data_IF_816819787116
#
_entry.id   IF_816819787116
#
_cell.length_a   1.000
_cell.length_b   1.000
_cell.length_c   1.000
_cell.angle_alpha   90.00
_cell.angle_beta   90.00
_cell.angle_gamma   90.00
#
_symmetry.space_group_name_H-M   'P 1'
#
loop_
_entity.id
_entity.type
_entity.pdbx_description
1 polymer ?
#
# COMPACT_ATOMS: atom_id res chain seq x y z
N UNK A 1 5.75 27.18 27.20
CA UNK A 1 5.62 25.75 26.50
C UNK A 1 4.85 26.41 25.42
N UNK A 2 5.35 25.97 23.99
CA UNK A 2 4.04 26.53 22.98
C UNK A 2 2.52 25.88 22.87
N UNK A 3 1.66 26.22 23.70
CA UNK A 3 0.32 25.86 23.29
C UNK A 3 -0.32 26.38 21.98
N UNK A 4 -1.37 25.48 21.13
CA UNK A 4 -1.75 25.52 20.44
C UNK A 4 -3.27 25.70 20.02
N UNK A 5 -3.71 27.20 19.56
CA UNK A 5 -5.42 27.52 19.95
C UNK A 5 -5.91 27.11 18.26
N UNK A 6 -7.21 26.39 18.20
CA UNK A 6 -7.43 26.36 17.56
C UNK A 6 -9.41 26.60 17.46
N UNK A 7 -9.49 27.17 16.55
CA UNK A 7 -11.11 27.45 16.40
C UNK A 7 -11.60 26.61 15.90
N UNK A 8 -13.09 25.96 16.39
CA UNK A 8 -13.67 24.77 16.00
C UNK A 8 -14.95 25.27 15.22
N UNK A 9 -15.76 24.58 14.22
CA UNK A 9 -16.76 24.83 13.35
C UNK A 9 -17.93 25.72 14.04
N UNK A 10 -17.93 25.18 15.27
CA UNK A 10 -19.03 25.88 15.96
C UNK A 10 -18.69 27.11 16.91
N UNK A 11 -17.27 27.14 16.47
CA UNK A 11 -17.34 29.17 17.39
C UNK A 11 -16.12 28.75 18.51
N UNK A 12 -16.07 27.53 19.10
CA UNK A 12 -15.20 27.24 20.73
C UNK A 12 -14.02 27.28 20.24
N UNK A 13 -13.12 28.23 20.42
CA UNK A 13 -12.05 27.82 20.84
C UNK A 13 -11.18 26.73 21.82
N UNK A 14 -10.51 25.78 21.62
CA UNK A 14 -9.57 24.76 22.25
C UNK A 14 -8.45 25.40 22.35
N UNK A 15 -7.43 24.83 23.33
CA UNK A 15 -6.35 24.88 23.72
C UNK A 15 -5.76 23.88 23.78
N UNK A 16 -4.76 23.14 23.15
CA UNK A 16 -4.60 21.51 23.41
C UNK A 16 -2.59 21.75 23.91
N UNK A 17 -2.57 21.07 25.09
CA UNK A 17 -1.04 20.90 25.47
C UNK A 17 -0.23 20.04 24.97
N UNK A 18 1.22 19.94 24.88
CA UNK A 18 1.88 18.93 24.52
C UNK A 18 1.58 17.50 25.33
N UNK A 19 0.32 17.48 25.99
CA UNK A 19 0.19 16.25 26.70
C UNK A 19 -1.11 15.95 26.00
N UNK A 20 -1.80 16.58 25.51
CA UNK A 20 -3.18 16.77 24.93
C UNK A 20 -3.06 15.83 23.19
N UNK A 21 -1.83 16.53 22.91
CA UNK A 21 -1.00 16.04 21.61
C UNK A 21 -0.49 14.51 21.53
N UNK A 22 -0.04 14.12 22.62
CA UNK A 22 0.77 12.81 22.93
C UNK A 22 -0.58 11.65 23.04
N UNK A 23 -1.82 12.41 23.59
CA UNK A 23 -3.17 11.20 23.51
C UNK A 23 -3.32 11.45 22.49
N UNK A 24 -3.66 11.96 21.96
CA UNK A 24 -4.17 12.39 20.36
C UNK A 24 -3.65 11.54 19.45
N UNK A 25 -2.01 11.43 19.50
CA UNK A 25 -1.59 10.81 18.20
C UNK A 25 -1.39 9.17 18.21
N UNK A 26 -1.60 8.47 19.15
CA UNK A 26 -2.47 7.22 19.02
C UNK A 26 -3.70 6.91 18.03
N UNK A 27 -4.56 8.07 18.41
CA UNK A 27 -6.16 7.55 17.97
C UNK A 27 -5.73 8.61 16.12
N UNK A 28 -4.77 9.41 16.18
CA UNK A 28 -4.44 9.71 14.65
C UNK A 28 -3.75 9.04 13.94
N UNK A 29 -2.61 8.37 14.44
CA UNK A 29 -2.36 7.12 14.40
C UNK A 29 -3.22 5.95 13.67
N UNK A 30 -3.62 6.03 14.36
CA UNK A 30 -5.30 4.72 13.78
C UNK A 30 -6.09 5.20 12.83
N UNK A 31 -6.67 6.65 12.80
CA UNK A 31 -7.35 7.34 11.81
C UNK A 31 -6.34 7.01 10.80
N UNK A 32 -4.94 7.73 10.30
CA UNK A 32 -3.68 7.16 9.44
C UNK A 32 -3.81 5.68 9.08
N UNK A 33 -4.07 4.99 10.08
CA UNK A 33 -4.28 3.45 9.50
C UNK A 33 -5.23 3.09 8.04
N UNK A 34 -5.75 4.01 8.40
CA UNK A 34 -7.25 3.76 6.76
C UNK A 34 -6.56 4.23 6.35
N UNK A 35 -5.28 4.93 5.66
CA UNK A 35 -5.30 5.93 4.55
C UNK A 35 -4.51 4.95 3.22
N UNK A 36 -4.54 3.02 3.97
CA UNK A 36 -4.37 2.23 2.79
C UNK A 36 -4.74 2.04 1.65
N UNK A 37 -6.29 2.58 1.58
CA UNK A 37 -7.21 2.68 0.51
C UNK A 37 -7.05 3.55 -0.10
N UNK A 38 -6.56 4.55 -0.21
CA UNK A 38 -6.48 5.92 -0.50
C UNK A 38 -5.07 5.59 -1.66
N UNK A 39 -3.99 4.91 -1.43
CA UNK A 39 -2.81 4.61 -2.17
C UNK A 39 -3.20 3.36 -3.42
N UNK A 40 -3.95 2.33 -2.73
CA UNK A 40 -4.88 1.74 -3.95
C UNK A 40 -5.09 2.49 -5.14
N UNK A 41 -6.55 2.97 -4.53
CA UNK A 41 -7.25 3.49 -5.52
C UNK A 41 -6.38 4.52 -6.29
N UNK A 42 -5.84 5.39 -5.86
CA UNK A 42 -4.26 6.53 -6.84
C UNK A 42 -3.81 5.52 -7.49
N UNK A 43 -3.10 4.65 -7.58
CA UNK A 43 -2.71 3.66 -8.15
C UNK A 43 -3.48 3.12 -8.99
N UNK A 44 -4.43 2.94 -8.92
CA UNK A 44 -5.39 2.55 -10.20
C UNK A 44 -5.59 3.26 -11.31
N UNK A 45 -5.63 4.32 -10.97
CA UNK A 45 -5.91 5.75 -11.87
C UNK A 45 -4.67 6.69 -12.46
N UNK A 46 -3.64 6.07 -11.70
CA UNK A 46 -1.95 6.84 -12.25
C UNK A 46 -1.43 6.26 -13.49
N UNK A 47 -0.89 7.02 -14.03
CA UNK A 47 -0.01 6.13 -15.49
C UNK A 47 1.01 4.99 -14.92
N UNK A 48 1.09 4.29 -15.70
CA UNK A 48 2.41 2.86 -15.62
C UNK A 48 3.51 3.71 -15.12
N UNK A 49 4.28 4.60 -15.23
CA UNK A 49 5.42 5.21 -14.81
C UNK A 49 5.58 5.64 -13.45
N UNK A 50 4.38 6.04 -12.91
CA UNK A 50 4.00 6.58 -11.49
C UNK A 50 3.89 5.45 -10.75
N UNK A 51 2.81 4.21 -11.10
CA UNK A 51 2.81 3.16 -10.59
C UNK A 51 4.40 2.87 -10.16
N UNK A 52 5.29 2.26 -10.98
CA UNK A 52 6.57 1.56 -11.41
C UNK A 52 7.50 2.71 -10.34
N UNK A 53 7.42 4.20 -10.07
CA UNK A 53 8.21 4.72 -9.54
C UNK A 53 7.52 4.79 -7.51
N UNK A 54 6.04 4.78 -7.43
CA UNK A 54 5.20 4.54 -6.24
C UNK A 54 6.18 2.82 -5.52
N UNK A 55 5.96 1.63 -6.37
CA UNK A 55 5.94 0.27 -6.19
C UNK A 55 7.28 -0.29 -5.97
N UNK A 56 8.45 1.07 -6.43
CA UNK A 56 10.13 1.52 -6.18
C UNK A 56 10.45 1.81 -5.57
N UNK A 57 9.76 2.71 -4.46
CA UNK A 57 9.60 3.52 -3.05
C UNK A 57 9.12 3.16 -1.87
N UNK A 58 8.07 1.68 -2.93
CA UNK A 58 7.75 1.02 -1.14
C UNK A 58 8.66 -0.10 -0.76
N UNK A 59 8.22 -0.01 0.36
CA UNK A 59 9.22 -0.79 1.58
C UNK A 59 8.47 -2.84 1.15
N UNK A 60 9.40 -3.55 1.41
CA UNK A 60 8.80 -5.11 1.00
C UNK A 60 7.78 -5.27 1.89
N UNK A 61 7.22 -5.19 3.15
CA UNK A 61 5.87 -5.19 3.77
C UNK A 61 5.03 -4.05 3.09
N UNK A 62 4.89 -3.14 2.94
CA UNK A 62 4.14 -2.24 2.26
C UNK A 62 4.11 -2.83 1.11
N UNK A 63 4.97 -3.41 -0.06
CA UNK A 63 4.29 -3.79 -1.06
C UNK A 63 3.25 -5.24 -0.97
N UNK A 64 4.14 -6.38 -0.09
CA UNK A 64 3.32 -7.44 0.13
C UNK A 64 2.07 -6.67 0.91
N UNK A 65 1.62 -5.93 2.29
CA UNK A 65 0.50 -5.27 2.25
C UNK A 65 -0.45 -4.84 0.69
N UNK A 66 -0.06 -4.22 -0.31
CA UNK A 66 -0.35 -3.80 -1.23
C UNK A 66 -1.36 -4.89 -2.01
N UNK A 67 -0.24 -5.92 -2.32
CA UNK A 67 -0.37 -7.16 -3.00
C UNK A 67 -1.28 -7.62 -2.64
N UNK A 68 -1.58 -8.03 -0.95
CA UNK A 68 -2.78 -8.66 0.05
C UNK A 68 -4.15 -8.03 -0.34
N UNK A 69 -4.03 -6.66 0.07
CA UNK A 69 -5.39 -5.71 -0.48
C UNK A 69 -6.08 -6.18 -2.18
N UNK A 70 -4.29 -6.37 -3.34
CA UNK A 70 -5.41 -6.54 -3.99
C UNK A 70 -5.66 -7.87 -4.39
N UNK A 71 -5.25 -8.66 -3.80
CA UNK A 71 -5.54 -10.13 -4.09
C UNK A 71 -6.71 -10.47 -4.69
N UNK A 72 -7.86 -9.99 -3.09
CA UNK A 72 -9.29 -10.39 -3.34
C UNK A 72 -9.96 -9.59 -5.14
N UNK A 73 -9.59 -8.66 -5.26
CA UNK A 73 -9.99 -7.74 -6.56
C UNK A 73 -9.25 -8.42 -7.69
N UNK A 74 -8.36 -9.44 -7.67
CA UNK A 74 -8.15 -10.45 -9.03
C UNK A 74 -9.12 -11.33 -9.66
N UNK A 75 -9.23 -10.83 -10.89
CA UNK A 75 -10.24 -12.01 -11.60
C UNK A 75 -9.77 -13.26 -11.62
N UNK A 76 -10.27 -14.47 -11.18
CA UNK A 76 -10.42 -16.23 -11.24
C UNK A 76 -9.67 -16.30 -12.77
N UNK A 77 -8.37 -16.30 -12.59
CA UNK A 77 -7.69 -16.97 -13.69
C UNK A 77 -6.29 -17.44 -13.50
N UNK A 78 -5.58 -17.78 -14.26
CA UNK A 78 -4.22 -18.27 -14.30
C UNK A 78 -3.30 -17.04 -14.70
N UNK A 79 -3.53 -15.99 -14.81
CA UNK A 79 -2.91 -14.92 -15.38
C UNK A 79 -3.16 -13.98 -14.72
N UNK A 80 -2.81 -12.95 -13.73
CA UNK A 80 -2.46 -11.20 -13.29
C UNK A 80 -2.66 -10.24 -14.20
N UNK A 81 -4.04 -9.57 -13.61
CA UNK A 81 -4.55 -8.73 -14.59
C UNK A 81 -3.03 -7.28 -14.57
N UNK A 82 -3.25 -6.48 -15.13
CA UNK A 82 -2.65 -5.37 -15.75
C UNK A 82 -1.68 -4.59 -14.28
N UNK A 83 -2.57 -4.74 -13.39
CA UNK A 83 -2.13 -3.82 -12.15
C UNK A 83 -1.54 -4.99 -11.13
N UNK A 84 -1.79 -6.07 -10.92
CA UNK A 84 -1.19 -7.60 -10.20
C UNK A 84 -0.13 -7.84 -10.81
N UNK A 85 -0.25 -7.77 -12.47
CA UNK A 85 1.87 -7.19 -13.10
C UNK A 85 2.76 -6.97 -12.43
N UNK A 86 1.65 -5.11 -12.63
CA UNK A 86 2.93 -4.51 -11.79
C UNK A 86 3.66 -4.84 -10.70
N UNK A 87 2.57 -5.33 -9.60
CA UNK A 87 3.30 -5.26 -7.99
C UNK A 87 4.32 -6.62 -8.45
N UNK A 88 3.71 -7.53 -9.52
CA UNK A 88 4.80 -8.90 -8.72
C UNK A 88 5.97 -8.51 -9.74
N UNK A 89 5.86 -7.70 -11.19
CA UNK A 89 7.29 -7.28 -11.37
C UNK A 89 8.29 -6.78 -10.17
N UNK A 90 7.55 -5.95 -9.58
CA UNK A 90 8.59 -5.39 -8.64
C UNK A 90 9.11 -6.20 -7.69
N UNK A 91 7.81 -7.15 -7.05
CA UNK A 91 8.11 -8.20 -6.03
C UNK A 91 9.32 -9.16 -6.15
N UNK A 92 9.20 -9.81 -7.89
CA UNK A 92 9.96 -10.72 -8.33
C UNK A 92 11.53 -10.53 -8.65
N UNK A 93 11.42 -8.55 -9.20
CA UNK A 93 12.90 -7.87 -9.10
C UNK A 93 13.80 -8.40 -7.85
N UNK A 94 13.04 -7.94 -6.95
CA UNK A 94 13.89 -7.56 -5.40
C UNK A 94 14.10 -9.13 -4.88
N UNK A 95 13.47 -10.29 -5.11
CA UNK A 95 13.32 -11.44 -4.54
C UNK A 95 14.66 -12.43 -6.11
N UNK A 96 14.73 -11.60 -6.89
CA UNK A 96 15.96 -12.45 -8.21
C UNK A 96 15.26 -13.23 -8.94
N UNK A 97 13.83 -12.90 -9.35
CA UNK A 97 13.18 -14.09 -10.10
C UNK A 97 13.25 -13.09 -11.52
N UNK A 98 13.25 -13.60 -12.21
CA UNK A 98 12.28 -13.12 -13.66
C UNK A 98 11.44 -12.20 -13.70
N UNK A 99 11.85 -11.22 -14.09
CA UNK A 99 10.24 -10.48 -13.89
C UNK A 99 9.70 -9.07 -15.06
N UNK A 100 10.36 -9.39 -16.47
CA UNK A 100 9.91 -8.90 -17.59
C UNK A 100 9.03 -9.10 -18.27
N UNK A 101 8.32 -10.47 -18.64
CA UNK A 101 7.30 -11.05 -18.90
C UNK A 101 6.58 -11.85 -17.85
N UNK A 102 5.14 -11.29 -17.21
CA UNK A 102 4.65 -12.35 -16.26
C UNK A 102 3.29 -12.73 -16.83
N UNK A 103 3.31 -12.93 -18.30
CA UNK A 103 2.14 -13.92 -18.91
C UNK A 103 1.99 -15.19 -18.57
N UNK A 104 3.04 -15.81 -18.15
CA UNK A 104 3.21 -17.45 -17.47
C UNK A 104 4.16 -17.20 -16.03
N UNK A 105 4.20 -17.49 -15.17
CA UNK A 105 4.90 -17.64 -13.97
C UNK A 105 5.04 -18.95 -14.22
N UNK A 106 6.45 -18.99 -13.91
CA UNK A 106 7.44 -20.36 -13.60
C UNK A 106 6.54 -20.46 -12.01
N UNK A 107 6.87 -22.26 -11.76
CA UNK A 107 6.91 -23.03 -10.47
C UNK A 107 8.07 -22.14 -9.57
N UNK A 108 9.10 -21.69 -9.69
CA UNK A 108 9.77 -21.10 -8.82
C UNK A 108 8.96 -19.59 -8.14
N UNK A 109 8.28 -18.54 -9.41
CA UNK A 109 7.76 -17.51 -8.86
C UNK A 109 6.22 -17.87 -8.20
N UNK A 110 5.39 -18.93 -8.73
CA UNK A 110 4.29 -19.68 -8.06
C UNK A 110 4.73 -19.68 -6.73
N UNK A 111 5.39 -20.78 -6.05
CA UNK A 111 5.79 -21.09 -4.96
C UNK A 111 5.79 -19.90 -4.39
N UNK A 112 6.90 -18.82 -4.61
CA UNK A 112 7.34 -17.69 -3.81
C UNK A 112 5.73 -16.57 -3.09
N UNK A 113 4.87 -16.26 -4.55
CA UNK A 113 3.86 -16.07 -4.16
C UNK A 113 3.11 -16.86 -2.92
N UNK A 114 2.97 -18.16 -3.45
CA UNK A 114 2.64 -19.14 -2.55
C UNK A 114 3.07 -19.00 -0.91
N UNK A 115 4.10 -18.78 -0.70
CA UNK A 115 5.39 -18.78 0.41
C UNK A 115 4.54 -17.60 1.19
N UNK A 116 3.78 -16.17 -0.13
CA UNK A 116 3.66 -14.70 0.87
C UNK A 116 2.29 -15.12 0.94
N UNK A 117 1.02 -16.27 0.56
CA UNK A 117 0.01 -16.61 1.12
C UNK A 117 -0.81 -15.64 -0.32
N UNK A 118 -0.38 -15.11 -1.11
CA UNK A 118 -0.68 -14.80 -2.03
C UNK A 118 -1.44 -15.84 -3.52
N UNK A 119 -2.49 -15.28 -3.92
CA UNK A 119 -3.12 -16.13 -4.61
C UNK A 119 -2.02 -15.81 -6.50
N UNK A 120 -2.15 -16.76 -7.15
CA UNK A 120 -1.18 -16.56 -8.63
C UNK A 120 -1.95 -17.31 -9.94
#
# INVERSE_FOLDING_TARGET
MKTVKYTLVNGQEIELTPEDIKLLKPVLDEAFANLDDIIYKKLKVSTPDEIREALAAMTNEELLRLAEQNDPHRRDGRRPDAFSTKIFQEMFKRAGYGYKQLSHMSFKQRNYLASLGLRF
#
